data_IF_680428416387
#
_entry.id   IF_680428416387
#
_cell.length_a   1.000
_cell.length_b   1.000
_cell.length_c   1.000
_cell.angle_alpha   90.00
_cell.angle_beta   90.00
_cell.angle_gamma   90.00
#
_symmetry.space_group_name_H-M   'P 1'
#
loop_
_entity.id
_entity.type
_entity.pdbx_description
1 polymer ?
#
# COMPACT_ATOMS: atom_id res chain seq x y z
N UNK A 1 -18.43 3.10 6.05
CA UNK A 1 -17.22 2.95 6.66
C UNK A 1 -17.68 2.93 8.46
N UNK A 2 -18.31 1.63 8.75
CA UNK A 2 -18.85 1.31 10.31
C UNK A 2 -17.42 1.76 11.17
N UNK A 3 -17.68 2.46 11.83
CA UNK A 3 -16.41 2.56 13.09
C UNK A 3 -16.22 1.83 14.03
N UNK A 4 -14.89 1.62 13.95
CA UNK A 4 -14.01 0.67 14.50
C UNK A 4 -15.31 0.88 15.80
N UNK A 5 -15.29 -1.02 16.33
CA UNK A 5 -16.16 -1.38 17.80
C UNK A 5 -15.03 -0.63 19.06
N UNK A 6 -14.98 0.14 19.18
CA UNK A 6 -13.77 0.45 20.67
C UNK A 6 -14.47 0.14 21.98
N UNK A 7 -16.03 -0.64 22.00
CA UNK A 7 -16.14 -1.15 23.07
C UNK A 7 -16.23 -2.26 23.12
N UNK A 8 -15.47 -2.95 23.77
CA UNK A 8 -15.74 -4.60 23.89
C UNK A 8 -17.10 -5.07 24.97
N UNK A 9 -17.64 -4.26 25.26
CA UNK A 9 -19.16 -4.73 26.15
C UNK A 9 -20.19 -4.68 25.13
N UNK A 10 -19.64 -3.21 23.99
CA UNK A 10 -20.95 -3.25 23.26
C UNK A 10 -20.76 -4.95 21.81
N UNK A 11 -19.39 -5.35 21.68
CA UNK A 11 -19.42 -6.67 20.53
C UNK A 11 -19.73 -7.67 21.57
N UNK A 12 -19.72 -7.71 22.98
CA UNK A 12 -20.42 -9.11 23.16
C UNK A 12 -21.46 -8.56 24.05
N UNK A 13 -22.27 -7.78 23.53
CA UNK A 13 -24.00 -7.53 23.58
C UNK A 13 -24.48 -8.11 21.85
N UNK A 14 -23.50 -7.73 20.64
CA UNK A 14 -23.94 -7.84 19.47
C UNK A 14 -23.76 -9.21 19.20
N UNK A 15 -23.20 -9.89 19.78
CA UNK A 15 -22.43 -11.86 19.48
C UNK A 15 -23.90 -12.43 19.94
N UNK A 16 -24.71 -11.62 20.56
CA UNK A 16 -26.23 -12.41 20.91
C UNK A 16 -26.38 -13.19 21.99
N UNK A 17 -27.24 -12.76 22.76
CA UNK A 17 -27.73 -13.61 24.14
C UNK A 17 -27.21 -15.28 23.78
N UNK A 18 -26.42 -15.63 24.70
CA UNK A 18 -25.40 -16.84 24.47
C UNK A 18 -26.97 -18.13 24.93
N UNK A 19 -26.91 -19.00 23.93
CA UNK A 19 -28.10 -19.73 24.07
C UNK A 19 -28.18 -20.08 25.35
N UNK A 20 -28.90 -19.92 25.99
CA UNK A 20 -29.45 -20.68 27.73
C UNK A 20 -29.08 -21.78 27.27
N UNK A 21 -28.36 -22.14 28.59
CA UNK A 21 -28.29 -23.98 28.51
C UNK A 21 -29.32 -24.89 28.73
N UNK A 22 -29.30 -25.98 28.70
CA UNK A 22 -30.28 -26.73 28.13
C UNK A 22 -30.60 -27.16 29.70
N UNK A 23 -31.15 -26.22 30.59
CA UNK A 23 -31.56 -26.93 31.98
C UNK A 23 -31.34 -25.17 32.96
N UNK A 24 -32.44 -25.27 33.47
CA UNK A 24 -32.45 -23.58 34.06
C UNK A 24 -31.60 -23.24 35.17
N UNK A 25 -31.13 -24.49 35.74
CA UNK A 25 -30.21 -24.00 37.05
C UNK A 25 -28.92 -25.03 36.68
N UNK A 26 -28.09 -23.99 37.10
CA UNK A 26 -26.97 -23.86 37.12
C UNK A 26 -26.45 -23.93 38.30
N UNK A 27 -25.40 -25.02 38.88
CA UNK A 27 -24.87 -25.35 40.54
C UNK A 27 -24.24 -23.69 40.51
N UNK A 28 -25.12 -22.88 41.53
CA UNK A 28 -24.20 -21.97 42.53
C UNK A 28 -22.82 -22.32 42.81
N UNK A 29 -21.89 -21.26 42.69
CA UNK A 29 -20.59 -21.69 43.55
C UNK A 29 -21.05 -22.39 44.81
N UNK A 30 -21.48 -22.16 45.99
CA UNK A 30 -21.95 -22.43 47.25
C UNK A 30 -22.43 -24.24 46.85
N UNK A 31 -23.17 -24.52 46.02
CA UNK A 31 -23.51 -25.96 45.98
C UNK A 31 -22.44 -26.28 44.85
N UNK A 32 -21.42 -26.12 44.26
CA UNK A 32 -20.00 -26.60 43.71
C UNK A 32 -19.38 -27.49 44.46
N UNK A 33 -19.55 -26.33 45.72
CA UNK A 33 -17.75 -26.53 46.35
C UNK A 33 -18.62 -27.44 47.88
N UNK A 34 -19.84 -27.77 47.96
CA UNK A 34 -20.72 -29.07 48.56
C UNK A 34 -20.79 -30.06 47.94
N UNK A 35 -20.55 -29.92 46.54
CA UNK A 35 -20.25 -30.86 45.86
C UNK A 35 -19.18 -31.62 45.07
N UNK A 36 -18.43 -30.52 45.78
CA UNK A 36 -17.11 -31.13 45.61
C UNK A 36 -16.21 -31.56 46.54
N UNK A 37 -17.41 -31.22 48.02
CA UNK A 37 -16.68 -31.32 49.25
C UNK A 37 -17.16 -33.57 49.35
N UNK A 38 -17.91 -33.47 49.06
CA UNK A 38 -19.30 -34.75 48.66
C UNK A 38 -17.94 -35.98 48.06
N UNK A 39 -17.73 -35.24 46.93
CA UNK A 39 -16.59 -36.73 46.32
C UNK A 39 -15.61 -36.22 46.70
N UNK A 40 -14.65 -35.57 47.42
CA UNK A 40 -13.54 -35.71 47.96
C UNK A 40 -12.64 -35.75 46.76
N UNK A 41 -11.83 -36.89 46.89
CA UNK A 41 -10.46 -37.00 46.39
C UNK A 41 -10.58 -38.10 44.83
N UNK A 42 -11.91 -38.07 44.93
CA UNK A 42 -12.52 -38.65 43.57
C UNK A 42 -11.57 -38.88 42.15
N UNK A 43 -11.21 -39.99 41.31
CA UNK A 43 -10.42 -39.25 40.26
C UNK A 43 -11.57 -39.19 38.98
N UNK A 44 -11.55 -38.19 38.25
CA UNK A 44 -12.10 -37.89 37.13
C UNK A 44 -12.56 -39.15 36.44
N UNK A 45 -13.54 -39.36 35.77
CA UNK A 45 -14.01 -40.91 35.27
C UNK A 45 -13.57 -40.59 33.94
N UNK A 46 -13.00 -41.69 33.59
CA UNK A 46 -12.55 -42.09 32.22
C UNK A 46 -13.84 -42.15 30.87
N UNK A 47 -13.11 -41.71 30.01
CA UNK A 47 -14.64 -41.43 28.82
C UNK A 47 -15.33 -43.39 28.57
N UNK A 48 -14.21 -44.10 28.54
CA UNK A 48 -14.84 -46.19 28.78
C UNK A 48 -15.20 -46.11 29.92
N UNK A 49 -15.64 -45.70 31.22
CA UNK A 49 -16.41 -45.66 32.60
C UNK A 49 -17.60 -44.90 31.85
N UNK A 50 -17.71 -43.81 31.65
CA UNK A 50 -18.64 -43.22 31.29
C UNK A 50 -19.62 -43.88 30.83
N UNK A 51 -19.07 -44.85 29.24
CA UNK A 51 -20.16 -44.89 28.63
C UNK A 51 -20.50 -46.67 29.15
N UNK A 52 -19.27 -47.26 29.69
CA UNK A 52 -20.28 -48.58 30.64
C UNK A 52 -21.27 -48.10 31.79
N UNK A 53 -20.86 -47.61 32.51
CA UNK A 53 -22.21 -46.63 33.43
C UNK A 53 -23.25 -46.26 32.35
N UNK A 54 -22.90 -46.10 31.35
CA UNK A 54 -24.20 -45.33 30.68
C UNK A 54 -25.14 -47.12 30.13
N UNK A 55 -24.14 -47.78 29.93
CA UNK A 55 -24.83 -49.26 29.33
C UNK A 55 -25.42 -49.95 30.38
N UNK A 56 -25.20 -49.73 31.88
CA UNK A 56 -25.25 -50.06 33.22
C UNK A 56 -27.17 -49.68 33.30
N UNK A 57 -26.90 -47.78 33.18
CA UNK A 57 -27.89 -47.80 33.38
C UNK A 57 -28.89 -47.51 32.52
N UNK A 58 -28.70 -47.95 30.87
CA UNK A 58 -30.02 -48.53 29.83
C UNK A 58 -30.26 -50.00 30.01
N UNK A 59 -29.29 -50.68 30.26
CA UNK A 59 -29.98 -52.49 30.77
C UNK A 59 -30.30 -51.85 31.69
N UNK A 60 -30.55 -51.86 33.19
CA UNK A 60 -31.14 -51.44 34.22
C UNK A 60 -32.35 -50.74 33.87
N UNK A 61 -32.71 -50.27 33.18
CA UNK A 61 -34.23 -49.44 32.54
C UNK A 61 -34.83 -50.05 31.10
N UNK A 62 -34.23 -51.19 30.75
CA UNK A 62 -35.07 -52.00 29.80
C UNK A 62 -34.92 -53.30 29.83
N UNK A 63 -34.29 -53.90 31.45
CA UNK A 63 -34.73 -55.17 32.04
C UNK A 63 -35.73 -55.14 32.18
N UNK A 64 -36.59 -56.59 31.76
CA UNK A 64 -38.01 -56.79 32.25
C UNK A 64 -37.22 -57.10 34.27
N UNK A 65 -38.36 -56.88 34.86
CA UNK A 65 -38.46 -57.29 36.86
C UNK A 65 -38.90 -58.14 37.00
N UNK A 66 -38.81 -59.53 37.20
CA UNK A 66 -39.93 -60.33 38.00
C UNK A 66 -40.51 -59.36 39.12
N UNK A 67 -41.55 -59.67 38.47
CA UNK A 67 -42.82 -59.07 39.56
C UNK A 67 -42.65 -59.74 41.45
N UNK A 68 -41.82 -60.10 41.68
CA UNK A 68 -41.32 -60.62 43.16
C UNK A 68 -39.81 -60.37 43.54
N UNK A 69 -39.73 -59.67 42.82
CA UNK A 69 -37.93 -58.98 43.43
C UNK A 69 -38.00 -58.27 44.73
N UNK A 70 -36.59 -58.38 45.23
CA UNK A 70 -36.70 -57.44 46.84
C UNK A 70 -36.48 -56.41 46.61
N UNK A 71 -36.73 -55.98 47.68
CA UNK A 71 -36.23 -54.27 48.00
C UNK A 71 -34.60 -53.63 47.80
N UNK A 72 -33.81 -54.68 47.37
CA UNK A 72 -32.77 -54.12 47.15
C UNK A 72 -32.58 -54.05 45.77
N UNK A 73 -33.40 -55.00 44.96
CA UNK A 73 -33.25 -55.02 43.40
C UNK A 73 -33.81 -53.31 43.06
N UNK A 74 -34.84 -53.13 43.43
CA UNK A 74 -35.97 -51.90 43.65
C UNK A 74 -35.38 -50.59 43.52
N UNK A 75 -34.32 -50.68 45.03
CA UNK A 75 -33.74 -50.00 45.15
C UNK A 75 -32.12 -49.50 43.74
N UNK A 76 -32.01 -50.13 43.82
CA UNK A 76 -30.82 -50.05 42.47
C UNK A 76 -31.50 -49.85 41.26
N UNK A 77 -32.39 -50.17 41.29
CA UNK A 77 -33.19 -49.59 39.80
C UNK A 77 -33.86 -47.85 39.34
N UNK A 78 -34.38 -47.28 40.95
CA UNK A 78 -34.66 -46.52 41.41
C UNK A 78 -33.39 -45.49 41.23
N UNK A 79 -32.24 -45.87 42.11
CA UNK A 79 -31.31 -45.27 41.96
C UNK A 79 -30.17 -45.10 40.54
N UNK A 80 -30.26 -46.34 39.57
CA UNK A 80 -29.51 -46.22 38.53
C UNK A 80 -30.17 -45.84 37.18
N UNK A 81 -31.37 -46.30 36.87
CA UNK A 81 -32.18 -45.44 36.60
C UNK A 81 -32.86 -44.31 36.32
N UNK A 82 -33.51 -44.08 37.39
CA UNK A 82 -34.32 -42.30 37.84
C UNK A 82 -32.85 -41.69 38.02
N UNK A 83 -32.19 -41.60 38.55
CA UNK A 83 -31.69 -40.61 39.44
C UNK A 83 -30.00 -40.58 38.77
N UNK A 84 -29.39 -41.48 38.10
CA UNK A 84 -28.36 -41.02 37.17
C UNK A 84 -28.76 -41.49 35.61
N UNK A 85 -29.73 -41.72 35.52
CA UNK A 85 -29.96 -41.32 34.24
C UNK A 85 -29.67 -39.56 33.87
N UNK A 86 -30.80 -38.77 34.29
CA UNK A 86 -30.45 -37.51 34.25
C UNK A 86 -29.45 -37.04 34.73
N UNK A 87 -28.50 -37.14 35.35
CA UNK A 87 -27.29 -36.72 35.80
C UNK A 87 -26.01 -36.90 34.38
N UNK A 88 -26.29 -38.58 33.61
CA UNK A 88 -25.25 -38.57 32.66
C UNK A 88 -26.17 -37.52 31.38
N UNK A 89 -27.12 -37.54 31.18
CA UNK A 89 -27.88 -36.58 30.38
C UNK A 89 -27.08 -35.05 30.52
N UNK A 90 -27.44 -34.73 31.87
CA UNK A 90 -26.88 -33.58 31.96
C UNK A 90 -25.27 -32.97 31.62
N UNK A 91 -24.20 -34.03 31.96
CA UNK A 91 -22.95 -34.57 32.07
C UNK A 91 -22.58 -34.23 29.98
N UNK A 92 -23.50 -35.22 29.71
CA UNK A 92 -23.24 -35.03 27.97
C UNK A 92 -23.86 -33.65 27.55
N UNK A 93 -24.69 -32.92 27.63
CA UNK A 93 -25.68 -31.78 27.04
C UNK A 93 -24.34 -30.59 27.64
N UNK A 94 -23.82 -30.83 28.60
CA UNK A 94 -22.52 -29.83 29.18
C UNK A 94 -21.02 -30.06 28.57
N UNK A 95 -20.85 -31.67 27.89
CA UNK A 95 -19.72 -31.75 26.92
C UNK A 95 -19.85 -31.07 26.14
N UNK A 96 -21.34 -31.19 25.20
CA UNK A 96 -21.51 -30.83 23.45
C UNK A 96 -21.12 -29.12 24.02
N UNK A 97 -21.88 -28.25 24.95
CA UNK A 97 -21.67 -27.32 24.99
C UNK A 97 -20.87 -26.54 25.03
N UNK A 98 -19.53 -27.37 26.27
CA UNK A 98 -18.03 -27.19 26.26
C UNK A 98 -17.27 -27.44 24.99
N UNK A 99 -17.50 -28.06 23.88
CA UNK A 99 -16.99 -27.99 22.55
C UNK A 99 -17.53 -26.93 21.82
N UNK A 100 -19.12 -26.37 21.57
CA UNK A 100 -18.87 -25.53 21.23
C UNK A 100 -18.16 -24.49 21.86
N UNK A 101 -18.32 -23.90 22.75
CA UNK A 101 -17.79 -22.68 23.32
C UNK A 101 -16.08 -23.54 23.09
N UNK A 102 -15.26 -24.35 23.13
CA UNK A 102 -13.94 -24.06 22.38
C UNK A 102 -13.85 -24.21 20.83
N UNK A 103 -14.83 -24.53 20.45
CA UNK A 103 -14.89 -23.87 19.26
C UNK A 103 -15.01 -22.31 18.91
N UNK A 104 -16.13 -22.15 19.00
CA UNK A 104 -16.27 -20.16 19.65
C UNK A 104 -15.14 -19.87 19.77
N UNK A 105 -14.20 -19.92 20.83
CA UNK A 105 -12.80 -19.65 21.27
C UNK A 105 -11.72 -19.32 20.20
N UNK A 106 -12.02 -21.26 19.35
CA UNK A 106 -10.55 -20.73 18.57
C UNK A 106 -11.11 -19.72 17.58
N UNK A 107 -12.42 -20.34 16.93
CA UNK A 107 -12.53 -19.10 16.04
C UNK A 107 -12.75 -17.27 16.31
N UNK A 108 -13.02 -17.03 17.49
CA UNK A 108 -12.67 -15.56 18.36
C UNK A 108 -11.08 -15.11 18.13
N UNK A 109 -10.43 -16.39 18.31
CA UNK A 109 -8.97 -15.91 18.51
C UNK A 109 -8.09 -15.79 17.33
N UNK A 110 -8.52 -16.71 16.47
CA UNK A 110 -8.40 -16.83 15.19
C UNK A 110 -8.57 -15.04 14.29
N UNK A 111 -9.87 -14.72 14.53
CA UNK A 111 -10.36 -13.58 14.22
C UNK A 111 -9.25 -12.19 14.59
N UNK A 112 -9.27 -12.35 16.02
CA UNK A 112 -8.25 -11.26 16.72
C UNK A 112 -7.31 -11.53 16.21
N UNK A 113 -6.08 -12.81 16.06
CA UNK A 113 -5.09 -12.89 15.78
C UNK A 113 -4.61 -12.28 14.01
N UNK A 114 -5.84 -12.72 13.21
CA UNK A 114 -5.67 -11.97 11.75
C UNK A 114 -5.92 -10.06 11.50
N UNK A 115 -6.60 -10.11 12.75
CA UNK A 115 -7.00 -8.46 13.13
C UNK A 115 -5.45 -7.72 13.70
N UNK A 116 -4.67 -8.31 14.31
CA UNK A 116 -3.14 -8.23 15.18
C UNK A 116 -2.58 -8.26 13.44
N UNK A 117 -2.57 -9.42 12.69
CA UNK A 117 -1.54 -9.23 11.94
C UNK A 117 -1.67 -7.53 10.75
N UNK A 118 -2.93 -7.53 10.91
CA UNK A 118 -3.80 -6.47 9.98
C UNK A 118 -3.21 -5.37 10.63
N UNK A 119 -3.05 -4.60 11.63
CA UNK A 119 -2.51 -3.79 12.84
C UNK A 119 -1.13 -3.81 12.35
N UNK A 120 -0.59 -4.68 12.58
CA UNK A 120 1.22 -4.73 12.54
C UNK A 120 1.14 -4.32 10.99
N UNK A 121 0.83 -4.71 9.93
CA UNK A 121 1.04 -4.51 8.37
C UNK A 121 0.96 -2.72 8.58
N UNK A 122 -0.48 -2.49 9.23
CA UNK A 122 -0.73 -1.00 8.71
C UNK A 122 0.53 0.00 9.37
N UNK A 123 0.81 -0.50 10.46
CA UNK A 123 1.75 0.33 11.43
C UNK A 123 3.18 0.28 10.58
N UNK A 124 3.99 -0.67 9.82
CA UNK A 124 4.63 -0.88 9.04
C UNK A 124 4.34 0.27 7.37
N UNK A 125 3.59 -0.02 7.24
CA UNK A 125 3.06 1.25 6.12
C UNK A 125 2.69 2.67 6.18
N UNK A 126 2.74 2.81 7.51
CA UNK A 126 2.92 4.14 8.82
C UNK A 126 3.71 4.60 8.93
N UNK A 127 4.55 4.06 9.44
CA UNK A 127 6.20 3.97 9.35
C UNK A 127 6.89 4.71 8.11
N UNK A 128 6.89 3.49 7.09
CA UNK A 128 7.44 4.11 5.88
C UNK A 128 6.96 5.38 5.16
N UNK A 129 5.88 5.26 5.05
CA UNK A 129 5.29 6.74 4.54
C UNK A 129 6.05 8.34 5.86
N UNK A 130 6.09 8.17 7.02
CA UNK A 130 6.47 8.97 7.90
C UNK A 130 8.08 8.92 8.15
N UNK A 131 8.70 7.89 6.81
CA UNK A 131 10.49 8.23 6.55
C UNK A 131 10.08 8.99 5.77
N UNK A 132 9.44 8.46 4.25
CA UNK A 132 9.20 9.19 3.04
C UNK A 132 8.62 11.14 3.00
N UNK A 133 8.05 11.33 4.02
CA UNK A 133 8.19 12.45 4.40
C UNK A 133 9.35 13.39 5.06
N UNK A 134 9.64 12.73 6.34
CA UNK A 134 11.00 13.33 6.20
C UNK A 134 12.26 13.63 4.98
N UNK A 135 12.43 11.98 4.33
CA UNK A 135 13.20 12.59 3.02
C UNK A 135 12.47 13.62 2.11
N UNK A 136 11.37 13.59 2.08
CA UNK A 136 10.99 15.09 1.17
C UNK A 136 11.20 15.98 1.67
N UNK A 137 11.29 16.41 2.74
CA UNK A 137 11.75 17.67 3.90
C UNK A 137 12.82 18.09 3.58
N UNK A 138 14.02 17.10 3.79
CA UNK A 138 14.81 17.14 3.75
C UNK A 138 15.51 17.50 1.98
N UNK A 139 14.51 16.66 1.09
CA UNK A 139 15.11 17.59 -0.29
C UNK A 139 14.42 18.77 -0.39
N UNK A 140 13.36 18.75 0.27
CA UNK A 140 12.68 20.32 0.10
C UNK A 140 13.38 21.62 0.84
N UNK A 141 14.33 21.21 1.67
CA UNK A 141 15.55 22.14 2.37
C UNK A 141 16.62 22.56 1.39
N UNK A 142 16.87 21.08 0.74
CA UNK A 142 17.99 21.57 -0.36
C UNK A 142 17.65 22.53 -1.86
N UNK A 143 16.53 21.99 -2.13
CA UNK A 143 15.93 22.69 -3.32
C UNK A 143 16.24 24.05 -3.08
N UNK A 144 15.24 24.34 -1.53
CA UNK A 144 15.07 25.94 -1.10
C UNK A 144 16.49 26.52 -0.96
N UNK A 145 18.20 26.20 -0.41
CA UNK A 145 18.89 26.09 -0.29
C UNK A 145 19.66 26.68 -1.46
N UNK A 146 19.64 25.63 -2.46
CA UNK A 146 19.80 25.76 -4.13
C UNK A 146 19.01 26.97 -4.88
N UNK A 147 18.20 27.31 -4.55
CA UNK A 147 16.91 27.97 -5.62
C UNK A 147 18.01 29.63 -5.69
N UNK A 148 18.07 29.83 -4.59
CA UNK A 148 18.83 31.75 -4.57
C UNK A 148 20.71 31.14 -5.68
N UNK A 149 20.79 30.03 -5.44
CA UNK A 149 22.48 30.25 -6.31
C UNK A 149 21.69 29.58 -8.32
N UNK A 150 20.85 29.24 -8.22
CA UNK A 150 19.83 28.74 -9.54
C UNK A 150 19.79 30.48 -10.31
N UNK A 151 19.62 31.66 -8.90
CA UNK A 151 18.94 32.57 -9.62
C UNK A 151 19.72 33.45 -9.70
N UNK A 152 20.63 33.47 -8.99
CA UNK A 152 21.93 34.46 -9.20
C UNK A 152 22.77 34.00 -10.76
N UNK A 153 23.37 32.68 -11.25
CA UNK A 153 23.16 31.88 -12.40
C UNK A 153 22.54 32.76 -13.48
N UNK A 154 21.41 32.76 -13.56
CA UNK A 154 20.58 33.01 -14.03
C UNK A 154 20.32 34.71 -14.51
N UNK A 155 20.99 35.43 -13.55
CA UNK A 155 21.03 36.67 -13.51
C UNK A 155 22.06 37.28 -14.70
N UNK A 156 23.10 36.67 -14.62
CA UNK A 156 24.21 36.79 -15.61
C UNK A 156 23.88 36.05 -16.84
N UNK A 157 22.81 36.54 -18.19
CA UNK A 157 23.10 35.88 -18.96
C UNK A 157 23.28 36.50 -20.40
N UNK A 158 25.07 36.09 -20.77
CA UNK A 158 25.18 37.37 -21.57
C UNK A 158 24.33 37.28 -22.93
N UNK A 159 24.55 38.61 -23.68
CA UNK A 159 23.91 39.02 -24.69
C UNK A 159 24.07 37.93 -25.37
N UNK A 160 22.42 37.57 -25.83
CA UNK A 160 22.19 36.39 -27.40
C UNK A 160 22.41 37.18 -28.17
N UNK A 161 23.56 36.43 -28.94
CA UNK A 161 24.07 36.40 -30.10
C UNK A 161 23.06 35.62 -30.94
N UNK A 162 22.94 36.26 -32.26
CA UNK A 162 22.36 35.86 -33.25
C UNK A 162 22.76 35.77 -34.44
N UNK A 163 23.20 34.87 -35.51
CA UNK A 163 23.52 35.01 -37.43
C UNK A 163 22.41 35.37 -37.94
N UNK A 164 22.90 36.31 -38.59
CA UNK A 164 21.66 37.21 -39.87
C UNK A 164 22.76 36.24 -41.11
N UNK A 165 22.02 35.63 -41.56
CA UNK A 165 22.23 35.21 -43.08
C UNK A 165 21.67 36.39 -43.86
N UNK A 166 22.05 36.77 -44.67
CA UNK A 166 22.02 37.88 -45.83
C UNK A 166 22.64 37.58 -47.44
N UNK A 167 21.68 38.20 -48.67
CA UNK A 167 22.55 38.07 -49.90
C UNK A 167 22.17 39.44 -50.41
N UNK A 168 23.45 39.89 -50.59
CA UNK A 168 23.22 41.79 -50.82
C UNK A 168 22.47 42.39 -49.55
N UNK A 169 21.48 42.67 -50.00
CA UNK A 169 20.60 43.39 -48.76
C UNK A 169 19.30 43.02 -49.05
N UNK A 170 19.26 41.58 -49.24
CA UNK A 170 18.18 40.73 -48.97
C UNK A 170 18.02 39.71 -47.49
N UNK A 171 17.73 40.05 -46.45
CA UNK A 171 18.01 38.85 -45.17
C UNK A 171 17.39 37.43 -45.72
N UNK A 172 18.14 36.64 -45.20
CA UNK A 172 17.89 35.11 -45.81
C UNK A 172 17.07 34.58 -44.18
N UNK A 173 17.24 34.85 -43.39
CA UNK A 173 16.81 34.09 -41.95
C UNK A 173 18.06 34.75 -41.09
N UNK A 174 17.73 34.11 -39.94
CA UNK A 174 18.28 34.75 -38.38
C UNK A 174 18.43 33.03 -37.82
N UNK A 175 19.96 33.16 -37.20
CA UNK A 175 20.07 31.75 -36.57
C UNK A 175 20.82 31.79 -35.39
N UNK A 176 20.72 31.23 -34.52
CA UNK A 176 21.06 30.84 -33.15
C UNK A 176 22.98 30.35 -33.11
N UNK A 177 23.44 29.66 -34.61
CA UNK A 177 24.42 29.33 -34.38
C UNK A 177 25.05 30.00 -35.99
N UNK A 178 26.11 29.79 -35.99
CA UNK A 178 26.76 30.24 -37.03
C UNK A 178 27.24 29.25 -38.27
N UNK A 179 27.38 28.12 -38.09
CA UNK A 179 27.07 27.33 -39.36
C UNK A 179 25.77 27.04 -39.71
N UNK A 180 24.95 27.62 -39.13
CA UNK A 180 23.71 27.09 -39.45
C UNK A 180 22.89 28.19 -40.61
N UNK A 181 23.64 29.27 -40.36
CA UNK A 181 23.42 30.72 -41.12
C UNK A 181 24.32 30.23 -42.39
N UNK A 182 25.80 29.91 -42.32
CA UNK A 182 26.83 29.15 -43.31
C UNK A 182 26.30 28.14 -43.79
N UNK A 183 25.67 27.36 -43.31
CA UNK A 183 24.87 26.13 -44.18
C UNK A 183 24.02 26.39 -45.27
N UNK A 184 22.65 27.26 -44.64
CA UNK A 184 21.73 28.21 -45.54
C UNK A 184 22.39 29.02 -46.72
N UNK A 185 23.38 29.35 -46.24
CA UNK A 185 23.83 30.19 -47.71
C UNK A 185 24.39 29.57 -48.58
N UNK A 186 25.79 28.36 -47.98
CA UNK A 186 25.96 27.68 -49.08
C UNK A 186 25.30 26.35 -49.68
N UNK A 187 24.08 25.81 -49.04
CA UNK A 187 22.62 25.17 -49.98
C UNK A 187 22.25 26.67 -50.99
N UNK A 188 22.30 27.66 -50.77
CA UNK A 188 21.81 28.81 -51.86
C UNK A 188 23.10 28.56 -53.22
N UNK A 189 23.70 28.90 -52.53
CA UNK A 189 24.84 29.20 -53.32
C UNK A 189 25.25 27.55 -54.16
N UNK A 190 25.40 26.44 -54.00
CA UNK A 190 25.55 25.51 -54.17
C UNK A 190 23.73 25.08 -55.53
N UNK A 191 22.90 25.54 -54.97
CA UNK A 191 21.77 25.26 -55.85
C UNK A 191 22.24 26.22 -56.79
N UNK A 192 22.20 27.33 -56.69
CA UNK A 192 22.92 28.32 -57.94
C UNK A 192 23.44 27.57 -58.82
N UNK A 193 24.90 27.39 -58.40
CA UNK A 193 26.27 26.90 -58.98
C UNK A 193 26.87 25.62 -58.15
N UNK A 194 25.95 24.33 -58.69
CA UNK A 194 26.19 23.04 -58.35
C UNK A 194 27.52 22.46 -57.96
N UNK A 195 28.64 23.21 -59.19
CA UNK A 195 30.42 22.85 -59.70
C UNK A 195 31.53 24.14 -58.27
N UNK A 196 30.83 25.14 -57.56
CA UNK A 196 30.90 25.31 -57.09
C UNK A 196 31.78 25.05 -55.92
N UNK A 197 33.25 25.25 -55.70
CA UNK A 197 33.96 25.29 -54.42
C UNK A 197 33.78 26.46 -53.28
N UNK A 198 33.31 26.16 -52.29
CA UNK A 198 32.78 27.55 -51.32
C UNK A 198 34.10 27.61 -49.97
N UNK A 199 33.94 28.62 -49.67
CA UNK A 199 34.66 29.02 -49.25
C UNK A 199 34.36 30.14 -47.93
N UNK A 200 34.74 30.38 -47.05
CA UNK A 200 34.54 31.79 -45.67
C UNK A 200 35.49 32.60 -45.64
N UNK A 201 35.42 33.66 -45.83
CA UNK A 201 36.23 34.48 -45.39
C UNK A 201 35.76 35.30 -44.44
N UNK A 202 36.39 34.68 -43.08
CA UNK A 202 36.12 35.90 -41.77
C UNK A 202 36.89 37.10 -41.64
N UNK A 203 35.99 38.33 -41.68
CA UNK A 203 36.55 39.53 -40.87
C UNK A 203 36.20 39.44 -39.44
N UNK A 204 37.21 39.10 -38.49
CA UNK A 204 37.17 39.72 -37.17
C UNK A 204 37.08 41.18 -37.01
N UNK A 205 37.34 42.22 -37.84
CA UNK A 205 37.31 43.30 -37.51
C UNK A 205 35.77 43.97 -37.27
N UNK A 206 35.10 43.36 -38.34
CA UNK A 206 33.55 43.67 -38.36
C UNK A 206 32.34 42.83 -38.03
N UNK A 207 33.11 41.75 -37.94
CA UNK A 207 31.71 40.52 -37.17
C UNK A 207 31.19 40.35 -38.69
N UNK A 208 31.87 39.75 -39.72
CA UNK A 208 31.24 39.81 -41.19
C UNK A 208 31.77 38.67 -41.74
N UNK A 209 31.39 37.34 -41.96
CA UNK A 209 31.66 36.18 -42.62
C UNK A 209 31.05 36.56 -44.18
N UNK A 210 32.06 36.48 -45.01
CA UNK A 210 31.81 36.86 -46.72
C UNK A 210 31.77 34.93 -47.38
N UNK A 211 30.99 34.71 -48.21
CA UNK A 211 31.08 33.32 -49.01
C UNK A 211 31.74 33.98 -49.94
N UNK A 212 32.81 33.51 -50.35
CA UNK A 212 33.45 33.58 -51.77
C UNK A 212 33.33 31.59 -52.33
N UNK A 213 33.00 31.74 -53.27
CA UNK A 213 32.86 30.92 -54.63
C UNK A 213 34.02 30.79 -55.88
N UNK A 214 34.20 29.92 -55.79
CA UNK A 214 35.48 29.42 -56.86
C UNK A 214 34.28 28.64 -58.02
N UNK A 215 34.53 29.17 -59.21
CA UNK A 215 33.87 28.45 -60.22
C UNK A 215 35.03 28.32 -61.61
N UNK A 216 35.54 27.31 -61.62
CA UNK A 216 36.27 26.55 -62.26
C UNK A 216 37.80 27.14 -62.27
N UNK A 217 38.17 28.07 -62.43
CA UNK A 217 39.29 28.49 -62.53
C UNK A 217 39.41 30.33 -61.82
N UNK A 218 38.07 31.01 -61.44
CA UNK A 218 37.77 31.89 -60.89
C UNK A 218 37.26 32.16 -59.67
N UNK A 219 37.80 33.04 -58.63
CA UNK A 219 37.23 33.29 -57.31
C UNK A 219 36.41 34.28 -57.97
N UNK A 220 35.18 34.14 -57.18
CA UNK A 220 33.46 35.16 -57.11
C UNK A 220 33.22 35.85 -55.99
N UNK A 221 33.10 36.91 -55.27
CA UNK A 221 32.23 37.20 -54.40
C UNK A 221 30.99 36.51 -54.61
N UNK A 222 30.54 35.82 -54.22
CA UNK A 222 29.31 35.69 -53.75
C UNK A 222 28.26 36.62 -53.45
N UNK A 223 28.13 37.40 -52.39
CA UNK A 223 27.17 38.41 -52.06
C UNK A 223 26.09 38.01 -50.44
N UNK A 224 26.57 36.95 -50.88
CA UNK A 224 26.38 35.94 -49.22
C UNK A 224 27.14 36.13 -47.89
N UNK A 225 26.45 36.93 -46.75
CA UNK A 225 27.40 37.15 -45.71
C UNK A 225 26.44 36.77 -44.42
N UNK A 226 27.08 36.91 -43.29
CA UNK A 226 26.73 36.19 -42.27
C UNK A 226 27.20 37.34 -41.36
N UNK A 227 26.29 37.69 -40.45
CA UNK A 227 26.27 38.70 -39.62
C UNK A 227 26.29 38.59 -37.91
N UNK A 228 27.32 38.80 -37.29
CA UNK A 228 26.93 38.18 -35.68
C UNK A 228 26.13 39.39 -35.48
N UNK A 229 25.20 39.57 -34.83
CA UNK A 229 24.41 40.35 -34.18
C UNK A 229 23.84 40.00 -32.76
N UNK A 230 24.59 40.94 -31.87
CA UNK A 230 23.78 40.77 -30.56
C UNK A 230 22.61 41.32 -30.08
N UNK A 231 21.44 40.55 -29.86
CA UNK A 231 20.42 41.20 -29.32
C UNK A 231 19.89 41.41 -28.00
N UNK A 232 19.93 42.47 -27.67
CA UNK A 232 19.43 42.94 -25.88
C UNK A 232 18.76 42.14 -25.35
N UNK A 233 19.04 41.18 -24.64
CA UNK A 233 18.06 40.91 -23.44
C UNK A 233 16.88 41.41 -22.98
N UNK A 234 16.95 42.49 -22.89
CA UNK A 234 15.69 43.83 -23.03
C UNK A 234 14.70 43.99 -24.34
N UNK A 235 14.05 44.05 -24.17
CA UNK A 235 13.35 45.11 -25.46
C UNK A 235 13.33 46.22 -24.60
N UNK A 236 13.66 47.41 -25.60
CA UNK A 236 13.50 48.86 -25.22
C UNK A 236 12.36 49.35 -25.88
N UNK A 237 11.30 49.69 -25.80
CA UNK A 237 9.84 49.90 -26.25
C UNK A 237 10.22 51.31 -26.85
N UNK A 238 11.21 51.94 -26.43
CA UNK A 238 11.28 53.56 -27.08
C UNK A 238 12.61 53.23 -28.25
N UNK A 239 13.25 52.44 -28.63
CA UNK A 239 14.26 52.57 -29.96
C UNK A 239 13.27 51.65 -31.23
N UNK A 240 11.44 51.33 -31.31
CA UNK A 240 10.87 51.20 -32.13
C UNK A 240 9.58 52.74 -33.39
N UNK A 241 10.38 53.79 -32.22
CA UNK A 241 9.84 55.67 -33.10
C UNK A 241 10.71 55.72 -33.73
#
# INVERSE_FOLDING_TARGET
MSEPITNAAEAVRELGALPMPVGPERLTPQERDMVLSLIGAAKPAASSLLVSFGESVRNRREHDHPKWEDFYCLNLSSYMGERMGPVLRRLVDVEAENEQLRTRIAEAVATVARQAQKITKLERIANAERARVVELEAVRRSVDAQFPKVAEFLAEEPPLTVYRASHDAIVLGRYRNKDAARLHCDTLMLREKPTAVLDWIEDDEDGIDELVATVGRKEIVTGYIVTALEIASEYDAEADE
#
